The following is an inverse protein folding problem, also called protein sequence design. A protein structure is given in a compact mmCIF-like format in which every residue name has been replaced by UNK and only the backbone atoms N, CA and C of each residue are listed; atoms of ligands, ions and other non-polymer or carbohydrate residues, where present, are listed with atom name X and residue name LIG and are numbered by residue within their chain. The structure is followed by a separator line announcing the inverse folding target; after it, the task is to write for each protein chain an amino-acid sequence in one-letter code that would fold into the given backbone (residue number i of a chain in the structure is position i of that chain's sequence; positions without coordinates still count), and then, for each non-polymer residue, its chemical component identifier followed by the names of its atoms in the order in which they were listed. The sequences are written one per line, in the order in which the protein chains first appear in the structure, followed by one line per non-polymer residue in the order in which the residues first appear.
data_IF_230124897079
#
_entry.id   IF_230124897079
#
_cell.length_a   1.000
_cell.length_b   1.000
_cell.length_c   1.000
_cell.angle_alpha   90.00
_cell.angle_beta   90.00
_cell.angle_gamma   90.00
#
_symmetry.space_group_name_H-M   'P 1'
#
loop_
_entity.id
_entity.type
_entity.pdbx_description
1 polymer ?
#
# COMPACT_ATOMS: atom_id res chain seq x y z
N UNK A 1 4.65 28.90 30.82
CA UNK A 1 4.85 28.16 29.71
C UNK A 1 5.70 27.15 30.50
N UNK A 2 5.56 25.78 30.97
CA UNK A 2 6.46 24.97 31.55
C UNK A 2 7.04 23.74 31.08
N UNK A 3 8.30 23.60 31.46
CA UNK A 3 9.32 22.70 30.68
C UNK A 3 8.15 20.68 30.31
N UNK A 4 7.66 20.86 31.44
CA UNK A 4 6.83 19.58 31.71
C UNK A 4 5.55 19.33 30.41
N UNK A 5 5.22 20.76 30.08
CA UNK A 5 4.40 20.97 29.19
C UNK A 5 4.71 20.90 28.04
N UNK A 6 5.98 21.51 27.59
CA UNK A 6 6.28 20.92 26.40
C UNK A 6 7.06 19.88 26.46
N UNK A 7 7.00 18.80 26.76
CA UNK A 7 7.96 17.41 27.02
C UNK A 7 6.58 17.02 26.19
N UNK A 8 5.50 16.95 26.97
CA UNK A 8 4.29 16.07 27.08
C UNK A 8 3.82 16.54 25.25
N UNK A 9 3.54 17.48 24.99
CA UNK A 9 3.28 18.32 23.39
C UNK A 9 3.84 17.30 22.40
N UNK A 10 5.46 17.74 22.86
CA UNK A 10 6.75 17.10 21.97
C UNK A 10 6.08 15.21 21.70
N UNK A 11 6.11 14.84 23.11
CA UNK A 11 5.71 13.36 22.96
C UNK A 11 4.41 12.98 22.43
N UNK A 12 3.62 14.13 22.81
CA UNK A 12 2.32 13.34 21.81
C UNK A 12 2.18 13.81 20.46
N UNK A 13 2.67 14.78 20.30
CA UNK A 13 3.66 14.46 17.91
C UNK A 13 4.26 13.40 17.97
N UNK A 14 5.02 13.50 18.54
CA UNK A 14 5.84 12.22 18.41
C UNK A 14 4.90 10.88 18.18
N UNK A 15 3.59 10.59 19.17
CA UNK A 15 3.10 9.55 18.85
C UNK A 15 2.20 8.97 18.46
N UNK A 16 1.76 10.34 17.77
CA UNK A 16 0.84 10.34 16.61
C UNK A 16 1.70 10.36 15.37
N UNK A 17 2.76 10.76 14.93
CA UNK A 17 3.81 10.33 13.80
C UNK A 17 3.98 9.06 13.73
N UNK A 18 4.50 8.50 14.83
CA UNK A 18 4.76 7.05 14.88
C UNK A 18 3.67 6.10 14.44
N UNK A 19 2.27 6.56 15.11
CA UNK A 19 0.90 6.00 14.56
C UNK A 19 0.53 6.02 13.16
N UNK A 20 1.13 7.25 12.45
CA UNK A 20 0.54 7.21 11.45
C UNK A 20 1.93 6.42 10.39
N UNK A 21 3.09 6.47 10.69
CA UNK A 21 4.41 5.50 10.36
C UNK A 21 3.90 4.26 9.79
N UNK A 22 3.07 3.51 11.29
CA UNK A 22 3.17 2.31 11.25
C UNK A 22 1.71 1.71 10.53
N UNK A 23 0.80 3.14 10.33
CA UNK A 23 -0.90 2.82 9.07
C UNK A 23 0.39 2.38 7.53
N UNK A 24 0.78 3.31 7.54
CA UNK A 24 1.39 3.68 6.07
C UNK A 24 2.19 2.08 5.72
N UNK A 25 3.11 1.96 6.73
CA UNK A 25 4.11 0.53 6.86
C UNK A 25 3.24 -0.29 6.83
N UNK A 26 2.09 -0.84 7.42
CA UNK A 26 0.76 -1.56 7.12
C UNK A 26 0.70 -1.73 5.60
N UNK A 27 0.02 -0.76 4.93
CA UNK A 27 -0.77 -0.58 3.85
C UNK A 27 0.90 -0.88 2.81
N UNK A 28 2.07 -0.72 2.74
CA UNK A 28 2.92 -1.06 1.88
C UNK A 28 3.24 -2.52 2.34
N UNK A 29 3.20 -3.07 3.86
CA UNK A 29 3.13 -4.46 3.77
C UNK A 29 2.31 -5.31 2.91
N UNK A 30 0.93 -4.86 3.10
CA UNK A 30 -0.24 -5.23 2.74
C UNK A 30 0.04 -5.39 1.00
N UNK A 31 0.23 -4.23 0.36
CA UNK A 31 1.03 -4.22 -1.10
C UNK A 31 1.35 -5.00 -1.63
N UNK A 32 2.41 -5.23 -1.04
CA UNK A 32 3.47 -6.26 -1.67
C UNK A 32 3.15 -7.85 -1.11
N UNK A 33 2.55 -8.07 -0.20
CA UNK A 33 1.84 -9.42 -0.20
C UNK A 33 0.90 -9.47 -0.89
N UNK A 34 -0.14 -8.53 -1.33
CA UNK A 34 -1.46 -8.79 -2.72
C UNK A 34 -0.54 -8.88 -4.19
N UNK A 35 0.88 -8.17 -4.48
CA UNK A 35 1.21 -7.87 -5.59
C UNK A 35 1.99 -9.68 -5.64
N UNK A 36 2.54 -10.18 -4.68
CA UNK A 36 3.07 -11.81 -4.08
C UNK A 36 1.84 -12.84 -5.20
N UNK A 37 1.12 -12.51 -4.14
CA UNK A 37 -0.38 -13.35 -4.19
C UNK A 37 -1.02 -12.75 -6.08
N UNK A 38 -1.11 -11.65 -6.71
CA UNK A 38 -1.20 -12.02 -7.58
C UNK A 38 0.12 -12.56 -8.85
N UNK A 39 0.55 -12.02 -8.76
CA UNK A 39 2.15 -13.14 -9.37
C UNK A 39 2.37 -14.46 -9.25
N UNK A 40 1.72 -14.80 -7.92
CA UNK A 40 1.57 -16.30 -7.61
C UNK A 40 0.10 -17.02 -8.91
N UNK A 41 -0.94 -15.96 -8.56
CA UNK A 41 -2.32 -15.89 -9.60
C UNK A 41 -1.59 -16.24 -11.22
N UNK A 42 -0.43 -15.72 -11.60
CA UNK A 42 -0.08 -15.27 -12.92
C UNK A 42 -0.74 -14.36 -13.53
N UNK A 43 -0.77 -13.33 -12.82
CA UNK A 43 -1.03 -12.09 -13.39
C UNK A 43 0.04 -11.78 -14.36
N UNK A 44 -0.09 -11.09 -15.52
CA UNK A 44 1.15 -10.62 -16.49
C UNK A 44 1.76 -9.45 -15.92
N UNK A 45 2.96 -9.36 -15.97
CA UNK A 45 3.88 -8.67 -16.02
C UNK A 45 3.75 -7.00 -16.33
N UNK A 46 2.83 -6.92 -17.75
CA UNK A 46 2.11 -5.63 -18.25
C UNK A 46 1.30 -5.33 -17.05
N UNK A 47 0.47 -6.17 -16.43
CA UNK A 47 -0.78 -5.37 -15.59
C UNK A 47 0.36 -5.17 -13.54
N UNK A 48 1.32 -5.71 -14.16
CA UNK A 48 1.86 -5.52 -12.51
C UNK A 48 2.77 -4.41 -12.43
N UNK A 49 3.40 -3.85 -14.17
CA UNK A 49 4.53 -3.28 -13.77
C UNK A 49 3.63 -1.62 -13.67
N UNK A 50 2.62 -1.01 -13.29
CA UNK A 50 1.98 -0.03 -12.95
C UNK A 50 1.95 -0.13 -11.45
N UNK A 51 1.82 -1.34 -11.21
CA UNK A 51 1.48 -1.61 -9.34
C UNK A 51 2.85 -1.37 -8.68
N UNK A 52 3.76 -1.57 -9.51
CA UNK A 52 5.84 -1.26 -9.37
C UNK A 52 6.12 -0.54 -9.15
N UNK A 53 5.00 0.82 -9.91
CA UNK A 53 5.71 2.27 -10.19
C UNK A 53 4.87 2.81 -8.67
N UNK A 54 3.75 2.08 -8.54
CA UNK A 54 2.66 3.02 -7.33
C UNK A 54 4.05 2.37 -6.02
N UNK A 55 4.04 1.33 -6.14
CA UNK A 55 5.20 0.58 -4.89
C UNK A 55 6.19 2.00 -4.87
N UNK A 56 6.70 1.92 -5.63
CA UNK A 56 8.07 2.96 -5.24
C UNK A 56 7.77 4.30 -4.70
N UNK A 57 6.58 4.92 -5.41
CA UNK A 57 5.93 6.28 -5.20
C UNK A 57 5.52 5.95 -3.48
N UNK A 58 4.85 5.19 -3.17
CA UNK A 58 4.42 5.31 -1.87
C UNK A 58 5.55 5.36 -0.91
N UNK A 59 6.51 4.53 -1.68
CA UNK A 59 8.04 3.96 -0.42
C UNK A 59 8.86 5.24 -0.31
N UNK A 60 8.76 6.05 -1.47
CA UNK A 60 9.02 7.40 -1.40
C UNK A 60 8.33 8.04 -0.43
N UNK A 61 7.35 8.46 -0.67
CA UNK A 61 6.81 8.97 0.73
C UNK A 61 6.57 8.66 1.97
N UNK A 62 7.08 7.38 2.17
CA UNK A 62 6.76 6.83 3.61
C UNK A 62 8.24 7.11 4.13
N UNK A 63 9.16 6.85 2.84
CA UNK A 63 10.68 6.90 3.55
C UNK A 63 11.45 8.08 3.72
N UNK A 64 10.80 9.21 3.31
CA UNK A 64 11.19 10.36 3.37
C UNK A 64 11.02 11.55 4.55
N UNK A 65 9.87 11.01 5.30
CA UNK A 65 9.34 11.41 6.22
C UNK A 65 10.01 10.55 7.55
N UNK A 66 9.71 8.85 7.56
CA UNK A 66 10.36 8.32 8.49
C UNK A 66 11.90 8.48 8.82
N UNK A 67 12.91 8.60 7.89
CA UNK A 67 14.29 8.70 8.03
C UNK A 67 14.72 10.38 8.44
N UNK A 68 13.54 11.17 8.58
CA UNK A 68 13.57 12.75 9.09
C UNK A 68 13.34 12.78 10.55
N UNK A 69 14.35 13.06 10.97
CA UNK A 69 14.33 13.36 12.56
C UNK A 69 13.89 14.52 12.87
N UNK A 70 12.96 14.04 13.07
CA UNK A 70 12.12 15.56 14.32
C UNK A 70 11.13 15.66 13.15
N UNK A 71 11.02 15.10 12.05
CA UNK A 71 9.84 15.80 10.96
C UNK A 71 8.41 15.89 11.78
N UNK A 72 7.44 14.81 12.88
CA UNK A 72 6.63 15.43 13.09
C UNK A 72 6.92 16.60 14.02
N UNK A 73 7.52 17.11 14.22
CA UNK A 73 7.60 18.29 15.05
C UNK A 73 8.01 19.25 14.36
N UNK A 74 8.95 19.17 13.42
CA UNK A 74 9.28 20.71 12.08
C UNK A 74 8.39 21.04 11.34
N UNK A 75 7.64 19.77 10.84
CA UNK A 75 6.49 20.23 9.66
C UNK A 75 5.07 18.88 9.77
N UNK A 76 4.31 19.06 10.93
CA UNK A 76 3.77 18.06 11.60
C UNK A 76 2.68 17.16 9.74
N UNK A 77 2.45 18.90 9.34
CA UNK A 77 1.28 18.76 8.28
C UNK A 77 1.86 18.03 7.33
N UNK A 78 2.97 18.54 6.95
CA UNK A 78 3.59 18.35 5.62
C UNK A 78 4.04 16.04 5.44
N UNK A 79 4.82 16.17 6.75
CA UNK A 79 4.43 14.60 7.45
C UNK A 79 3.46 13.79 7.01
N UNK A 80 3.04 14.35 8.06
CA UNK A 80 1.52 13.47 7.81
C UNK A 80 0.86 13.52 6.49
N UNK A 81 0.33 14.87 5.41
CA UNK A 81 -0.01 14.55 4.62
C UNK A 81 0.80 13.31 3.57
N UNK A 82 1.87 13.22 3.69
CA UNK A 82 3.14 12.61 2.44
C UNK A 82 3.26 11.08 3.04
N UNK A 83 2.80 10.87 4.33
CA UNK A 83 2.36 8.89 4.57
C UNK A 83 0.92 9.07 4.36
N UNK A 84 0.20 9.84 4.21
CA UNK A 84 -1.58 9.58 4.06
C UNK A 84 -1.50 9.10 2.18
N UNK A 85 -0.64 9.99 1.90
CA UNK A 85 -0.48 9.74 -0.14
C UNK A 85 0.39 8.44 0.01
N UNK A 86 1.37 8.02 0.59
CA UNK A 86 1.50 6.64 0.93
C UNK A 86 0.58 5.42 0.91
N UNK A 87 -0.64 5.84 1.82
CA UNK A 87 -1.42 4.62 2.53
C UNK A 87 -2.53 4.84 1.09
N UNK A 88 -2.77 6.25 0.73
CA UNK A 88 -3.62 6.19 -0.64
C UNK A 88 -3.01 4.99 -1.79
N UNK A 89 -1.83 5.64 -1.83
CA UNK A 89 -1.24 5.29 -3.51
C UNK A 89 -1.21 3.49 -2.96
N UNK A 90 -0.94 3.19 -1.92
CA UNK A 90 -0.73 1.65 -1.25
C UNK A 90 -1.88 0.85 -1.78
N UNK A 91 -3.48 1.44 -1.10
CA UNK A 91 -4.61 1.07 -0.64
C UNK A 91 -4.69 0.62 -2.75
N UNK A 92 -4.57 1.74 -3.37
CA UNK A 92 -4.99 2.07 -5.02
C UNK A 92 -4.44 0.78 -5.39
N UNK A 93 -2.76 0.30 -5.32
CA UNK A 93 -2.24 -0.63 -5.86
C UNK A 93 -2.95 -1.88 -5.67
N UNK A 94 -2.75 -2.07 -4.19
CA UNK A 94 -4.04 -3.67 -3.75
C UNK A 94 -5.44 -3.42 -4.12
N UNK A 95 -6.01 -2.30 -4.76
CA UNK A 95 -7.23 -2.70 -5.44
C UNK A 95 -6.92 -2.87 -6.87
N UNK A 96 -5.80 -2.57 -7.47
CA UNK A 96 -5.47 -3.25 -8.95
C UNK A 96 -5.36 -4.60 -8.72
N UNK A 97 -4.46 -4.81 -7.73
CA UNK A 97 -3.76 -6.41 -8.03
C UNK A 97 -4.87 -7.07 -7.52
N UNK A 98 -6.07 -6.91 -6.53
CA UNK A 98 -7.10 -7.33 -6.39
C UNK A 98 -8.11 -7.87 -7.85
N UNK A 99 -8.44 -6.88 -8.04
CA UNK A 99 -8.90 -6.35 -9.59
C UNK A 99 -8.25 -7.33 -10.52
N UNK A 100 -6.84 -7.64 -10.46
CA UNK A 100 -6.45 -8.16 -11.86
C UNK A 100 -5.94 -9.98 -11.60
N UNK A 101 -6.14 -9.87 -9.75
CA UNK A 101 -5.62 -11.77 -9.64
C UNK A 101 -7.42 -12.47 -9.81
N UNK A 102 -8.82 -11.14 -9.36
CA UNK A 102 -9.44 -12.05 -10.10
C UNK A 102 -10.30 -11.90 -11.43
N UNK A 103 -9.72 -11.11 -11.79
CA UNK A 103 -9.88 -10.99 -13.30
C UNK A 103 -9.14 -12.39 -13.83
N UNK A 104 -8.06 -12.78 -13.57
CA UNK A 104 -7.18 -13.77 -13.35
C UNK A 104 -7.37 -15.59 -13.13
N UNK A 105 -8.36 -15.28 -12.27
CA UNK A 105 -8.40 -16.65 -11.40
C UNK A 105 -9.95 -16.48 -12.06
N UNK A 106 -10.86 -15.83 -12.43
CA UNK A 106 -12.11 -16.03 -13.11
C UNK A 106 -11.74 -16.20 -14.75
N UNK A 107 -10.97 -15.88 -15.13
CA UNK A 107 -10.29 -16.51 -16.65
C UNK A 107 -9.79 -17.79 -16.81
N UNK A 108 -9.13 -18.11 -15.73
CA UNK A 108 -8.99 -19.62 -15.35
C UNK A 108 -9.79 -20.76 -15.17
N UNK A 109 -10.76 -19.90 -14.15
CA UNK A 109 -12.25 -21.02 -13.95
C UNK A 109 -12.80 -20.95 -14.97
N UNK A 110 -13.14 -20.24 -16.18
CA UNK A 110 -13.76 -19.95 -17.19
C UNK A 110 -13.40 -21.05 -18.20
N UNK A 111 -11.69 -21.18 -18.10
CA UNK A 111 -11.29 -21.81 -19.35
C UNK A 111 -11.04 -23.61 -18.42
N UNK A 112 -11.27 -23.05 -17.24
CA UNK A 112 -10.92 -24.86 -16.86
C UNK A 112 -12.37 -25.52 -16.38
N UNK A 113 -13.52 -25.09 -16.87
CA UNK A 113 -14.63 -25.19 -16.95
C UNK A 113 -15.17 -26.43 -18.06
N UNK A 114 -15.79 -27.69 -17.68
CA UNK A 114 -15.66 -28.21 -18.94
C UNK A 114 -16.86 -27.41 -19.81
N UNK A 115 -16.68 -27.51 -21.10
CA UNK A 115 -17.19 -27.29 -22.07
C UNK A 115 -18.49 -28.20 -22.17
N UNK A 116 -19.34 -27.56 -22.42
CA UNK A 116 -20.99 -28.10 -22.55
C UNK A 116 -20.71 -28.93 -23.57
N UNK A 117 -20.73 -30.13 -23.57
CA UNK A 117 -20.73 -30.80 -24.66
C UNK A 117 -21.10 -30.45 -25.67
N UNK A 118 -20.65 -30.65 -25.95
CA UNK A 118 -20.99 -30.43 -27.16
C UNK A 118 -21.50 -31.21 -28.31
N UNK A 119 -20.90 -31.31 -27.87
CA UNK A 119 -21.65 -31.42 -28.22
C UNK A 119 -21.80 -32.14 -29.36
N UNK A 120 -21.69 -32.29 -29.41
CA UNK A 120 -22.03 -33.03 -30.31
C UNK A 120 -22.61 -33.53 -30.80
N UNK A 121 -22.76 -33.49 -31.56
CA UNK A 121 -23.06 -33.91 -32.32
C UNK A 121 -22.66 -34.57 -32.66
#
# INVERSE_FOLDING_TARGET
WKEQQAVYVIDSLNARFQGKVRKAEFWLTRMVDKFEEAKGAGVEESALNPVREKHYEAQIHWEWWTASNGAAFHNPEAATESLNKSMTISQEAIKMLEDATAAKRGAAKTAAAPQPAAVAK
#
